data_IF_229633624291
#
_entry.id   IF_229633624291
#
_cell.length_a   1.000
_cell.length_b   1.000
_cell.length_c   1.000
_cell.angle_alpha   90.00
_cell.angle_beta   90.00
_cell.angle_gamma   90.00
#
_symmetry.space_group_name_H-M   'P 1'
#
loop_
_entity.id
_entity.type
_entity.pdbx_description
1 polymer ?
#
# COMPACT_ATOMS: atom_id res chain seq x y z
N UNK A 1 4.21 -4.77 8.83
CA UNK A 1 5.13 -4.02 9.51
C UNK A 1 4.85 -2.23 9.44
N UNK A 2 3.79 -1.94 8.93
CA UNK A 2 3.88 -0.24 8.84
C UNK A 2 2.58 0.33 9.73
N UNK A 3 1.51 -0.42 10.39
CA UNK A 3 0.75 -0.57 11.39
C UNK A 3 0.94 -0.09 12.50
N UNK A 4 2.27 -0.09 13.56
CA UNK A 4 2.77 1.23 14.96
C UNK A 4 3.38 2.60 14.12
N UNK A 5 3.47 2.57 12.98
CA UNK A 5 3.83 4.00 12.66
C UNK A 5 1.96 4.58 12.42
N UNK A 6 1.81 3.56 11.53
CA UNK A 6 0.32 4.00 10.79
C UNK A 6 -0.86 4.96 12.44
N UNK A 7 -0.81 3.95 13.36
CA UNK A 7 -0.87 4.11 15.18
C UNK A 7 -0.86 4.57 15.56
N UNK A 8 0.15 5.59 15.35
CA UNK A 8 0.84 6.93 15.93
C UNK A 8 0.25 7.79 14.78
N UNK A 9 0.13 7.89 13.98
CA UNK A 9 -0.57 8.70 13.03
C UNK A 9 -2.02 9.05 13.23
N UNK A 10 -2.59 7.87 13.99
CA UNK A 10 -4.30 7.92 13.98
C UNK A 10 -4.78 7.22 12.59
N UNK A 11 -3.88 7.15 11.66
CA UNK A 11 -4.63 6.33 10.66
C UNK A 11 -5.27 5.21 10.83
N UNK A 12 -6.51 4.38 10.07
CA UNK A 12 -7.00 3.74 10.02
C UNK A 12 -6.55 2.63 9.44
N UNK A 13 -6.99 1.85 10.19
CA UNK A 13 -5.83 0.06 9.16
C UNK A 13 -6.47 -0.26 7.74
N UNK A 14 -8.21 0.32 7.75
CA UNK A 14 -8.72 0.53 6.42
C UNK A 14 -8.21 1.33 5.43
N UNK A 15 -7.35 2.32 5.91
CA UNK A 15 -6.39 2.90 5.05
C UNK A 15 -5.09 2.04 4.87
N UNK A 16 -4.39 1.71 5.16
CA UNK A 16 -3.70 1.54 4.98
C UNK A 16 -3.46 0.31 3.88
N UNK A 17 -2.70 0.61 2.97
CA UNK A 17 -2.05 -0.69 1.73
C UNK A 17 -0.66 -0.86 1.58
N UNK A 18 -0.37 -2.03 2.07
CA UNK A 18 1.06 -2.83 2.48
C UNK A 18 1.20 -3.63 1.89
N UNK A 19 2.69 -4.39 1.63
CA UNK A 19 3.14 -5.70 1.57
C UNK A 19 3.06 -6.25 3.10
N UNK A 20 2.44 -7.66 3.11
CA UNK A 20 2.05 -8.33 4.22
C UNK A 20 3.26 -9.69 4.01
N UNK A 21 3.77 -9.74 5.31
CA UNK A 21 4.71 -10.59 5.05
C UNK A 21 3.81 -11.81 6.12
N UNK A 22 4.31 -13.02 5.43
CA UNK A 22 3.56 -14.04 6.26
C UNK A 22 4.86 -14.98 6.84
N UNK A 23 4.72 -14.99 8.36
CA UNK A 23 5.26 -15.60 8.78
C UNK A 23 4.62 -17.08 9.63
N UNK A 24 5.69 -18.12 9.70
CA UNK A 24 5.03 -19.72 10.49
C UNK A 24 4.96 -19.87 11.64
N UNK A 25 4.01 -20.77 12.26
CA UNK A 25 4.02 -20.86 13.83
C UNK A 25 5.44 -20.77 14.44
N UNK A 26 6.50 -21.39 14.15
CA UNK A 26 7.94 -21.09 14.36
C UNK A 26 8.33 -19.38 14.42
N UNK A 27 8.05 -18.85 13.61
CA UNK A 27 8.44 -17.36 13.53
C UNK A 27 9.16 -17.58 11.93
N UNK A 28 9.49 -18.45 11.74
CA UNK A 28 9.96 -18.97 10.34
C UNK A 28 9.66 -17.49 9.09
N UNK A 29 10.66 -16.96 8.17
CA UNK A 29 9.65 -16.26 7.12
C UNK A 29 8.96 -17.55 6.37
N UNK A 30 8.27 -17.42 5.19
CA UNK A 30 7.55 -17.82 4.27
C UNK A 30 7.31 -17.14 3.39
N UNK A 31 7.78 -15.89 2.90
CA UNK A 31 7.35 -15.35 1.93
C UNK A 31 6.44 -13.65 2.27
N UNK A 32 5.58 -13.28 1.08
CA UNK A 32 4.99 -12.28 1.30
C UNK A 32 3.10 -12.88 0.51
N UNK A 33 2.29 -12.01 0.85
CA UNK A 33 1.21 -12.00 0.53
C UNK A 33 1.63 -11.14 -0.59
N UNK A 34 1.16 -12.18 -1.90
CA UNK A 34 1.49 -12.35 -3.60
C UNK A 34 -0.27 -11.42 -3.99
N UNK A 35 -0.99 -11.65 -3.14
CA UNK A 35 -2.31 -10.90 -3.47
C UNK A 35 -2.14 -9.29 -3.01
N UNK A 36 -1.25 -8.81 -2.36
CA UNK A 36 -1.36 -7.42 -2.33
C UNK A 36 -1.03 -7.12 -3.22
N UNK A 37 -1.22 -5.78 -4.13
CA UNK A 37 -1.37 -4.97 -5.23
C UNK A 37 -0.01 -4.57 -4.82
N UNK A 38 0.52 -4.02 -3.69
CA UNK A 38 2.03 -3.28 -3.19
C UNK A 38 3.21 -4.54 -3.25
N UNK A 39 2.42 -6.12 -3.58
CA UNK A 39 3.87 -6.70 -3.68
C UNK A 39 4.78 -7.27 -5.21
N UNK A 40 4.24 -6.04 -5.99
CA UNK A 40 4.72 -5.88 -7.32
C UNK A 40 4.99 -4.52 -7.71
N UNK A 41 5.75 -4.32 -9.08
CA UNK A 41 5.75 -3.24 -9.71
C UNK A 41 4.85 -2.44 -10.01
N UNK A 42 4.34 -0.83 -9.82
CA UNK A 42 2.95 -0.38 -10.10
C UNK A 42 2.22 -0.81 -9.25
N UNK A 43 2.50 -1.24 -8.08
CA UNK A 43 1.32 -1.61 -6.83
C UNK A 43 0.58 -0.44 -6.11
N UNK A 44 1.58 0.80 -6.26
CA UNK A 44 1.03 2.17 -5.74
C UNK A 44 0.27 2.19 -6.66
N UNK A 45 0.10 2.46 -7.95
CA UNK A 45 -0.82 2.99 -8.98
C UNK A 45 -2.39 2.19 -8.75
N UNK A 46 -2.08 0.98 -8.45
CA UNK A 46 -3.51 -0.45 -8.50
C UNK A 46 -4.26 0.33 -7.15
N UNK A 47 -3.46 0.02 -5.79
CA UNK A 47 -4.25 0.21 -4.62
C UNK A 47 -4.90 2.50 -5.10
N UNK A 48 -4.21 3.25 -5.54
CA UNK A 48 -5.05 4.00 -5.61
C UNK A 48 -5.83 4.25 -6.80
N UNK A 49 -6.07 3.45 -7.93
CA UNK A 49 -7.19 3.44 -8.68
C UNK A 49 -8.06 2.36 -7.58
N UNK A 50 -7.79 1.72 -6.52
CA UNK A 50 -8.83 0.80 -5.87
C UNK A 50 -9.48 2.11 -5.37
N UNK A 51 -9.03 3.02 -5.04
CA UNK A 51 -9.20 3.78 -3.61
C UNK A 51 -10.16 4.81 -4.46
N UNK A 52 -9.82 5.12 -5.51
CA UNK A 52 -10.84 6.02 -6.23
C UNK A 52 -11.86 6.03 -7.03
N UNK A 53 -12.10 4.04 -7.06
CA UNK A 53 -13.26 3.38 -7.49
C UNK A 53 -14.24 3.14 -6.27
N UNK A 54 -13.87 3.42 -4.87
CA UNK A 54 -14.51 2.90 -3.89
C UNK A 54 -14.99 3.87 -3.04
N UNK A 55 -14.39 5.18 -3.20
CA UNK A 55 -13.88 6.32 -2.57
C UNK A 55 -14.89 7.43 -3.19
N UNK A 56 -14.56 7.54 -4.86
CA UNK A 56 -15.28 8.75 -5.52
C UNK A 56 -14.53 9.91 -5.68
N UNK A 57 -13.62 9.79 -4.77
CA UNK A 57 -12.71 10.93 -4.69
C UNK A 57 -11.91 11.28 -5.92
N UNK A 58 -12.45 12.89 -6.03
CA UNK A 58 -12.01 13.66 -7.77
C UNK A 58 -9.87 14.33 -7.87
N UNK A 59 -10.12 14.15 -6.83
CA UNK A 59 -8.69 14.52 -6.64
C UNK A 59 -7.44 13.93 -5.30
N UNK A 60 -6.17 13.40 -6.00
CA UNK A 60 -5.48 12.99 -5.05
C UNK A 60 -4.54 13.84 -4.70
N UNK A 61 -3.29 13.42 -3.85
CA UNK A 61 -1.80 13.90 -3.78
C UNK A 61 -1.12 12.77 -3.21
N UNK A 62 -0.04 12.89 -3.87
CA UNK A 62 0.86 11.61 -4.00
C UNK A 62 2.15 12.06 -3.33
N UNK A 63 2.79 11.88 -1.68
CA UNK A 63 3.49 12.33 -1.40
C UNK A 63 4.44 10.89 -0.96
N UNK A 64 5.39 10.94 -1.60
CA UNK A 64 6.69 10.55 -1.80
C UNK A 64 7.91 10.42 -2.05
N UNK A 65 9.08 10.11 -1.65
CA UNK A 65 10.55 10.56 -2.12
C UNK A 65 11.13 9.64 -2.95
N UNK A 66 10.46 8.59 -3.41
CA UNK A 66 10.86 7.80 -4.53
C UNK A 66 10.53 7.83 -6.12
N UNK A 67 11.47 7.54 -6.52
CA UNK A 67 11.04 7.48 -8.31
C UNK A 67 9.93 6.70 -8.53
N UNK A 68 9.74 5.66 -8.20
CA UNK A 68 8.04 4.99 -7.49
C UNK A 68 7.34 5.66 -7.58
N UNK A 69 6.80 6.57 -6.55
CA UNK A 69 6.04 7.74 -6.22
C UNK A 69 5.61 8.53 -7.24
N UNK A 70 6.71 8.83 -8.20
CA UNK A 70 6.15 9.82 -9.23
C UNK A 70 5.65 9.03 -10.20
N UNK A 71 6.48 7.77 -10.83
CA UNK A 71 5.88 7.12 -12.17
C UNK A 71 4.30 6.77 -11.84
N UNK A 72 4.28 6.21 -10.81
CA UNK A 72 2.65 5.66 -9.99
C UNK A 72 1.54 6.58 -9.96
N UNK A 73 1.62 8.04 -9.91
CA UNK A 73 1.07 8.83 -10.15
C UNK A 73 0.99 9.53 -11.61
N UNK A 74 1.81 9.68 -12.48
CA UNK A 74 1.64 10.54 -13.53
C UNK A 74 1.21 9.43 -14.73
N UNK A 75 0.14 8.46 -14.52
CA UNK A 75 -0.43 7.85 -15.34
C UNK A 75 -1.48 7.31 -15.26
N UNK A 76 -1.86 8.48 -14.62
CA UNK A 76 -3.74 8.34 -14.23
C UNK A 76 -4.33 9.63 -13.82
#
# INVERSE_FOLDING_TARGET
MINPVASILGIPQENIFANQLLFGSSGEFLGFDTNEPTSRSGGKAIAVQQIRKVKGYKAFVMIGDGATDLEDFARH
#
